data_IF_208920194466
#
_entry.id   IF_208920194466
#
_cell.length_a   1.000
_cell.length_b   1.000
_cell.length_c   1.000
_cell.angle_alpha   90.00
_cell.angle_beta   90.00
_cell.angle_gamma   90.00
#
_symmetry.space_group_name_H-M   'P 1'
#
loop_
_entity.id
_entity.type
_entity.pdbx_description
1 polymer ?
#
# COMPACT_ATOMS: atom_id res chain seq x y z
N UNK A 1 30.68 9.01 9.35
CA UNK A 1 30.41 8.60 10.85
C UNK A 1 29.05 7.43 10.88
N UNK A 2 29.39 6.40 11.63
CA UNK A 2 28.45 5.61 10.92
C UNK A 2 26.82 5.74 11.55
N UNK A 3 25.96 5.85 10.80
CA UNK A 3 24.10 6.32 10.64
C UNK A 3 23.88 5.41 11.70
N UNK A 4 23.25 6.10 12.83
CA UNK A 4 22.59 5.49 14.03
C UNK A 4 21.75 4.64 14.02
N UNK A 5 21.77 3.46 14.16
CA UNK A 5 21.04 2.38 13.45
C UNK A 5 19.46 2.68 14.08
N UNK A 6 18.88 2.11 13.23
CA UNK A 6 17.18 2.98 13.29
C UNK A 6 16.52 2.05 14.42
N UNK A 7 15.84 2.26 15.74
CA UNK A 7 15.30 1.44 16.43
C UNK A 7 13.69 1.87 17.19
N UNK A 8 13.39 2.83 16.97
CA UNK A 8 12.03 3.20 17.43
C UNK A 8 11.41 3.80 16.11
N UNK A 9 10.37 3.36 16.12
CA UNK A 9 9.50 3.15 15.19
C UNK A 9 8.04 3.61 15.19
N UNK A 10 7.19 4.27 14.46
CA UNK A 10 5.58 4.38 14.45
C UNK A 10 4.74 4.17 14.00
N UNK A 11 3.98 3.94 13.84
CA UNK A 11 2.86 3.76 13.20
C UNK A 11 1.43 4.38 13.48
N UNK A 12 0.82 5.22 12.21
CA UNK A 12 -0.21 5.65 12.52
C UNK A 12 -1.21 4.95 11.61
N UNK A 13 -2.61 5.08 12.20
CA UNK A 13 -2.96 3.72 11.49
C UNK A 13 -3.38 2.70 11.45
N UNK A 14 -4.14 1.80 12.54
CA UNK A 14 -3.68 0.95 12.92
C UNK A 14 -4.96 -0.36 12.48
N UNK A 15 -5.67 -0.09 11.37
CA UNK A 15 -6.70 -0.87 10.69
C UNK A 15 -5.90 -1.92 9.79
N UNK A 16 -6.79 -2.82 8.94
CA UNK A 16 -5.76 -4.28 8.70
C UNK A 16 -4.90 -4.12 8.17
N UNK A 17 -4.54 -3.38 7.30
CA UNK A 17 -2.65 -3.03 6.80
C UNK A 17 -1.95 -2.90 8.06
N UNK A 18 -2.24 -1.15 8.57
CA UNK A 18 -1.10 -0.83 9.94
C UNK A 18 -1.05 -2.10 10.95
N UNK A 19 -1.73 -2.34 11.28
CA UNK A 19 -1.49 -3.19 12.12
C UNK A 19 -0.59 -4.67 12.01
N UNK A 20 -0.98 -4.68 10.93
CA UNK A 20 0.34 -6.10 10.52
C UNK A 20 1.75 -5.72 10.52
N UNK A 21 1.43 -4.28 9.91
CA UNK A 21 3.10 -3.27 9.61
C UNK A 21 3.46 -3.51 10.94
N UNK A 22 2.95 -2.78 11.93
CA UNK A 22 3.39 -2.63 13.27
C UNK A 22 3.74 -3.68 14.45
N UNK A 23 2.81 -4.98 14.07
CA UNK A 23 2.83 -6.32 14.42
C UNK A 23 4.16 -6.82 14.43
N UNK A 24 4.68 -6.63 12.79
CA UNK A 24 6.29 -6.96 12.06
C UNK A 24 7.38 -6.75 12.36
N UNK A 25 7.06 -4.96 12.63
CA UNK A 25 8.33 -4.19 13.30
C UNK A 25 8.54 -4.52 14.72
N UNK A 26 7.48 -4.62 15.74
CA UNK A 26 7.63 -5.03 17.08
C UNK A 26 8.49 -6.88 17.20
N UNK A 27 7.91 -8.04 16.18
CA UNK A 27 8.24 -8.97 16.26
C UNK A 27 9.92 -8.84 15.65
N UNK A 28 10.16 -8.03 14.80
CA UNK A 28 11.74 -7.57 14.72
C UNK A 28 12.48 -6.88 15.52
N UNK A 29 11.83 -6.60 17.04
CA UNK A 29 12.46 -5.92 17.59
C UNK A 29 12.46 -4.46 17.63
N UNK A 30 11.81 -3.94 16.79
CA UNK A 30 11.88 -2.47 16.93
C UNK A 30 11.16 -2.02 18.58
N UNK A 31 11.16 -1.01 19.16
CA UNK A 31 10.44 -0.23 19.92
C UNK A 31 9.16 0.43 18.99
N UNK A 32 8.59 -0.31 18.70
CA UNK A 32 6.83 0.60 17.94
C UNK A 32 6.12 1.38 18.57
N UNK A 33 5.83 2.78 18.77
CA UNK A 33 4.89 3.30 18.98
C UNK A 33 3.28 3.47 18.22
N UNK A 34 2.12 3.60 18.33
CA UNK A 34 0.43 3.55 17.61
C UNK A 34 -0.23 3.75 18.00
N UNK A 35 -0.91 4.64 17.04
CA UNK A 35 -2.43 5.42 16.96
C UNK A 35 -2.99 5.17 16.26
N UNK A 36 -4.46 5.56 16.20
CA UNK A 36 -5.22 5.20 15.37
C UNK A 36 -6.67 5.89 15.99
N UNK A 37 -7.56 6.03 15.19
CA UNK A 37 -8.70 6.79 15.74
C UNK A 37 -9.64 6.13 16.24
N UNK A 38 -9.74 4.56 16.26
CA UNK A 38 -10.24 3.73 16.31
C UNK A 38 -9.32 3.02 17.49
N UNK A 39 -10.11 3.21 19.47
CA UNK A 39 -9.33 2.58 19.97
C UNK A 39 -9.43 1.63 20.29
N UNK A 40 -10.11 0.21 19.98
CA UNK A 40 -10.15 -0.70 19.73
C UNK A 40 -8.96 -1.43 18.98
N UNK A 41 -8.60 -0.69 17.82
CA UNK A 41 -7.60 -0.80 16.83
C UNK A 41 -6.29 -0.33 17.76
N UNK A 42 -6.25 0.38 18.87
CA UNK A 42 -5.01 0.66 19.43
C UNK A 42 -4.31 0.00 20.61
N UNK A 43 -6.02 -1.11 21.04
CA UNK A 43 -5.72 -1.91 22.44
C UNK A 43 -5.61 -3.20 21.60
N UNK A 44 -6.07 -3.58 20.32
CA UNK A 44 -5.66 -4.37 19.29
C UNK A 44 -3.99 -5.04 19.18
N UNK A 45 -3.27 -3.26 18.65
CA UNK A 45 -1.89 -3.51 18.69
C UNK A 45 -0.94 -3.58 19.87
N UNK A 46 -1.42 -2.89 20.69
CA UNK A 46 -0.88 -3.50 22.31
C UNK A 46 -0.83 -4.73 22.48
N UNK A 47 -1.62 -5.68 22.35
CA UNK A 47 -1.55 -7.47 22.55
C UNK A 47 -0.33 -7.59 21.50
N UNK A 48 0.43 -7.00 20.64
CA UNK A 48 1.18 -7.40 19.54
C UNK A 48 2.62 -7.21 20.07
N UNK A 49 2.70 -6.31 21.21
CA UNK A 49 4.16 -4.89 21.51
C UNK A 49 3.93 -3.84 21.37
N UNK A 50 2.69 -3.14 20.50
CA UNK A 50 2.90 -1.91 20.21
C UNK A 50 2.87 -1.15 21.65
N UNK A 51 3.25 -0.17 21.61
CA UNK A 51 3.11 1.34 22.74
C UNK A 51 1.63 2.33 22.03
N UNK A 52 0.82 1.87 23.15
CA UNK A 52 -0.37 2.77 22.57
C UNK A 52 -0.12 4.46 22.92
N UNK A 53 -0.31 5.30 21.85
CA UNK A 53 -0.05 6.49 22.02
C UNK A 53 -1.54 7.18 21.52
N UNK A 54 -1.51 8.21 22.46
CA UNK A 54 -3.39 9.29 22.22
C UNK A 54 -3.10 9.93 21.37
N UNK A 55 -2.01 10.55 20.47
CA UNK A 55 -1.92 10.92 19.28
C UNK A 55 -0.61 11.21 18.36
N UNK A 56 -1.12 11.15 17.05
CA UNK A 56 0.42 11.35 16.10
C UNK A 56 1.59 11.88 16.87
N UNK A 57 1.31 13.30 17.38
CA UNK A 57 2.31 14.33 18.43
C UNK A 57 3.49 13.05 19.17
N UNK A 58 2.46 12.09 19.80
CA UNK A 58 3.27 11.22 20.90
C UNK A 58 4.07 10.02 19.92
N UNK A 59 3.48 9.65 19.05
CA UNK A 59 4.20 8.75 18.17
C UNK A 59 5.25 9.28 17.52
N UNK A 60 5.21 11.09 17.03
CA UNK A 60 6.51 11.25 16.95
C UNK A 60 7.82 11.78 17.52
N UNK A 61 7.44 11.71 19.04
CA UNK A 61 8.15 12.30 19.99
C UNK A 61 8.78 11.01 19.88
N UNK A 62 8.19 10.06 20.04
CA UNK A 62 9.07 8.43 20.13
C UNK A 62 9.77 7.88 19.21
N UNK A 63 9.39 8.21 17.64
CA UNK A 63 9.47 7.52 16.36
C UNK A 63 10.90 8.29 15.33
N UNK A 64 11.63 7.28 14.83
CA UNK A 64 13.01 7.65 14.23
C UNK A 64 12.46 7.90 12.86
N UNK A 65 10.95 6.99 12.55
CA UNK A 65 10.75 6.74 11.54
C UNK A 65 9.17 6.15 11.55
N UNK A 66 8.33 6.92 11.01
CA UNK A 66 6.71 6.65 11.02
C UNK A 66 5.98 6.04 9.68
N UNK A 67 5.58 5.27 9.80
CA UNK A 67 4.93 4.85 8.85
C UNK A 67 2.91 4.96 9.22
N UNK A 68 2.50 5.86 7.81
CA UNK A 68 1.49 6.04 7.83
C UNK A 68 0.77 5.93 6.92
N UNK A 69 -0.73 5.35 7.31
CA UNK A 69 -1.39 3.92 6.61
C UNK A 69 -2.61 3.99 6.99
N UNK A 70 -3.32 5.08 6.82
CA UNK A 70 -4.86 5.37 7.05
C UNK A 70 -5.31 5.72 5.23
N UNK A 71 -6.49 5.71 5.45
CA UNK A 71 -7.63 5.46 4.13
C UNK A 71 -7.13 6.66 3.30
N UNK A 72 -7.24 8.17 4.01
CA UNK A 72 -7.70 9.28 2.35
C UNK A 72 -6.18 9.81 2.60
N UNK A 73 -6.49 10.74 1.38
CA UNK A 73 -5.20 12.25 1.38
C UNK A 73 -6.01 12.94 2.02
N UNK A 74 -7.64 13.69 2.64
CA UNK A 74 -7.04 14.47 3.76
C UNK A 74 -6.50 14.06 5.49
N UNK A 75 -6.32 12.82 5.70
CA UNK A 75 -6.41 11.72 6.63
C UNK A 75 -4.91 11.39 6.66
N UNK A 76 -4.52 11.92 5.45
CA UNK A 76 -2.73 12.17 5.43
C UNK A 76 -2.47 13.10 5.95
N UNK A 77 -3.14 13.93 5.30
CA UNK A 77 -2.84 15.75 5.54
C UNK A 77 -2.65 16.38 6.77
N UNK A 78 -3.76 15.54 7.49
CA UNK A 78 -4.48 15.88 8.74
C UNK A 78 -3.22 15.50 9.90
N UNK A 79 -3.00 14.06 9.33
CA UNK A 79 -1.70 13.40 10.27
C UNK A 79 -0.54 13.98 10.18
N UNK A 80 0.15 14.75 9.36
CA UNK A 80 1.29 15.16 8.88
C UNK A 80 1.23 16.81 9.67
N UNK A 81 -0.36 17.60 8.69
CA UNK A 81 0.02 18.87 9.37
C UNK A 81 -0.24 19.49 10.56
N UNK A 82 -1.46 18.39 10.66
CA UNK A 82 -2.63 19.11 11.43
C UNK A 82 -2.46 18.01 13.38
N UNK A 83 -2.10 17.40 13.28
CA UNK A 83 -2.15 16.33 13.86
C UNK A 83 -1.03 16.44 15.39
N UNK A 84 -0.12 17.24 14.69
CA UNK A 84 1.32 17.09 14.97
C UNK A 84 2.47 16.43 14.90
N UNK A 85 2.13 15.77 13.99
CA UNK A 85 3.23 14.38 13.80
C UNK A 85 4.42 15.30 13.50
N UNK A 86 4.63 16.55 12.53
CA UNK A 86 5.80 16.93 11.92
C UNK A 86 6.27 17.96 13.13
N UNK A 87 5.82 18.03 13.73
CA UNK A 87 6.45 18.99 15.06
C UNK A 87 6.95 18.40 15.71
N UNK A 88 6.64 17.12 16.29
CA UNK A 88 7.30 16.26 17.78
C UNK A 88 8.79 15.82 17.10
N UNK A 89 8.55 15.49 15.50
CA UNK A 89 9.50 14.34 14.98
C UNK A 89 10.81 15.28 15.14
N UNK A 90 12.00 14.59 15.33
CA UNK A 90 13.38 14.97 15.53
C UNK A 90 14.14 15.54 13.84
N UNK A 91 14.46 16.14 14.23
CA UNK A 91 15.76 16.37 12.34
C UNK A 91 16.09 14.79 12.25
N UNK A 92 16.68 14.70 10.65
CA UNK A 92 16.84 13.13 10.56
C UNK A 92 15.77 12.29 10.50
N UNK A 93 14.57 12.37 11.34
CA UNK A 93 13.41 11.39 11.24
C UNK A 93 12.75 11.16 9.72
N UNK A 94 12.44 10.30 9.74
CA UNK A 94 11.75 9.85 8.14
C UNK A 94 10.24 9.55 8.41
N UNK A 95 9.35 10.08 7.47
CA UNK A 95 7.40 9.68 7.55
C UNK A 95 7.70 8.80 5.46
N UNK A 96 7.36 7.40 6.60
CA UNK A 96 6.97 6.50 5.24
C UNK A 96 5.25 6.67 4.85
N UNK A 97 4.84 7.52 3.75
CA UNK A 97 3.47 7.61 3.51
C UNK A 97 2.79 6.33 2.98
N UNK A 98 2.47 5.00 3.28
CA UNK A 98 2.41 3.67 2.90
C UNK A 98 0.62 3.99 2.58
N UNK A 99 0.21 5.00 2.75
CA UNK A 99 -1.35 5.24 2.15
C UNK A 99 -1.47 5.36 0.85
N UNK A 100 -2.50 4.53 -0.19
CA UNK A 100 -2.78 5.56 -1.32
C UNK A 100 -3.10 6.54 -1.48
N UNK A 101 -2.38 7.79 -1.93
CA UNK A 101 -2.55 9.13 -1.88
C UNK A 101 -2.27 10.28 -3.44
N UNK A 102 -2.58 10.75 -3.30
CA UNK A 102 -2.39 11.59 -4.65
C UNK A 102 -0.93 11.80 -5.15
N UNK A 103 -0.01 11.43 -5.94
CA UNK A 103 1.28 11.77 -6.13
C UNK A 103 1.67 13.48 -5.78
N UNK A 104 0.54 14.50 -6.07
CA UNK A 104 1.03 16.04 -5.67
C UNK A 104 0.92 16.28 -4.27
N UNK A 105 0.44 15.40 -3.59
CA UNK A 105 -0.15 15.38 -2.16
C UNK A 105 1.49 15.27 -1.72
N UNK A 106 2.06 14.13 -1.77
CA UNK A 106 3.01 13.09 -1.47
C UNK A 106 4.13 14.26 -1.48
N UNK A 107 4.55 15.37 -2.42
CA UNK A 107 5.29 16.50 -3.05
C UNK A 107 5.38 17.74 -1.93
N UNK A 108 3.95 18.19 -1.68
CA UNK A 108 3.74 18.77 -1.22
C UNK A 108 4.16 18.99 0.36
N UNK A 109 3.77 17.68 1.11
CA UNK A 109 4.31 17.24 2.37
C UNK A 109 5.90 17.07 2.24
N UNK A 110 6.65 16.09 1.36
CA UNK A 110 7.74 16.39 1.35
C UNK A 110 8.35 17.62 1.01
N UNK A 111 8.01 18.79 1.08
CA UNK A 111 8.51 19.73 0.32
C UNK A 111 8.55 20.78 2.10
N UNK A 112 7.37 20.45 2.42
CA UNK A 112 6.92 20.95 4.25
C UNK A 112 7.83 20.28 4.54
N UNK A 113 7.85 19.10 5.03
CA UNK A 113 8.99 18.76 6.19
C UNK A 113 10.64 18.67 5.49
N UNK A 114 11.06 18.76 4.69
CA UNK A 114 12.58 19.26 4.20
C UNK A 114 12.80 20.72 5.36
N UNK A 115 11.98 21.66 5.07
CA UNK A 115 12.50 22.40 5.93
C UNK A 115 12.53 22.01 7.71
N UNK A 116 12.27 21.44 8.36
CA UNK A 116 12.85 20.34 9.58
C UNK A 116 13.31 19.46 9.40
N UNK A 117 14.15 19.67 8.23
CA UNK A 117 15.61 18.21 7.94
C UNK A 117 15.03 16.81 8.17
N UNK A 118 13.50 16.47 8.16
CA UNK A 118 12.84 15.25 8.33
C UNK A 118 12.51 15.05 6.78
N UNK A 119 12.67 13.47 6.22
CA UNK A 119 12.24 13.18 5.14
C UNK A 119 11.04 12.69 4.85
N UNK A 120 10.47 12.80 4.14
CA UNK A 120 9.19 12.12 3.49
C UNK A 120 9.30 11.24 1.90
N UNK A 121 8.71 9.98 2.15
CA UNK A 121 9.38 9.00 1.02
C UNK A 121 7.54 8.25 1.00
N UNK A 122 7.59 8.57 -0.36
CA UNK A 122 5.91 7.60 -0.66
C UNK A 122 6.31 5.95 -0.86
N UNK A 123 5.46 5.61 0.01
CA UNK A 123 6.05 3.74 -0.23
C UNK A 123 4.58 2.80 0.18
N UNK A 124 3.97 2.94 -1.04
CA UNK A 124 2.70 2.68 -1.03
C UNK A 124 2.87 0.76 -1.56
N UNK A 125 2.30 0.18 -0.87
CA UNK A 125 2.11 -1.74 -0.97
C UNK A 125 1.50 -2.20 -2.05
N UNK A 126 1.42 -3.56 -2.20
CA UNK A 126 1.27 -4.17 -3.15
C UNK A 126 1.32 -5.62 -2.61
N UNK A 127 0.66 -6.86 -3.16
CA UNK A 127 0.19 -8.00 -3.17
C UNK A 127 -1.18 -7.99 -1.67
N UNK A 128 -1.84 -7.33 -1.43
CA UNK A 128 -2.64 -7.20 -0.51
C UNK A 128 -2.79 -7.84 0.91
N UNK A 129 -3.82 -7.98 1.38
CA UNK A 129 -4.09 -8.54 2.92
C UNK A 129 -3.09 -9.77 3.36
N UNK A 130 -3.07 -10.84 2.35
CA UNK A 130 -2.20 -11.74 3.07
C UNK A 130 -0.67 -11.66 2.86
N UNK A 131 -0.35 -10.97 1.86
CA UNK A 131 0.86 -10.46 2.38
C UNK A 131 1.89 -9.52 3.26
N UNK A 132 0.55 -8.49 3.63
CA UNK A 132 0.77 -8.04 5.14
C UNK A 132 0.55 -9.18 6.31
N UNK A 133 -0.05 -9.53 6.59
CA UNK A 133 -0.18 -11.35 7.39
C UNK A 133 1.23 -11.51 7.61
N UNK A 134 1.89 -12.11 6.62
CA UNK A 134 2.57 -13.13 6.17
C UNK A 134 3.97 -11.95 6.43
N UNK A 135 4.27 -10.60 6.40
CA UNK A 135 5.50 -9.77 6.26
C UNK A 135 6.14 -9.53 4.79
N UNK A 136 5.03 -10.45 3.79
CA UNK A 136 5.86 -10.45 2.84
C UNK A 136 5.41 -9.06 1.75
N UNK A 137 4.69 -7.93 2.01
CA UNK A 137 4.85 -7.24 1.23
C UNK A 137 5.96 -6.57 0.02
N UNK A 138 4.93 -5.68 -0.86
CA UNK A 138 6.53 -5.41 -1.54
C UNK A 138 6.05 -3.72 -1.79
N UNK A 139 6.93 -2.76 -1.60
CA UNK A 139 6.79 -1.82 -1.62
C UNK A 139 7.59 -0.37 -2.60
N UNK A 140 6.70 -0.35 -3.08
CA UNK A 140 7.09 0.91 -4.05
C UNK A 140 7.24 2.22 -3.57
N UNK A 141 8.81 2.49 -3.29
CA UNK A 141 9.37 3.78 -2.58
C UNK A 141 9.57 4.80 -3.55
N UNK A 142 9.16 5.82 -3.44
CA UNK A 142 9.25 7.27 -3.93
C UNK A 142 9.61 8.44 -3.30
N UNK A 143 11.14 8.95 -3.30
CA UNK A 143 11.68 9.85 -2.44
C UNK A 143 13.06 10.04 -2.78
N UNK A 144 13.77 10.64 -2.20
CA UNK A 144 15.30 10.88 -1.79
C UNK A 144 16.02 9.86 -1.42
N UNK A 145 16.90 8.71 -2.01
CA UNK A 145 17.76 7.67 -1.94
C UNK A 145 18.11 7.76 -0.25
N UNK A 146 18.59 8.61 -0.03
CA UNK A 146 19.01 9.03 1.80
C UNK A 146 17.83 8.02 2.40
N UNK A 147 16.85 9.11 2.55
CA UNK A 147 15.70 8.83 3.54
C UNK A 147 14.98 7.64 2.94
N UNK A 148 15.02 7.10 1.94
CA UNK A 148 14.57 5.46 1.69
C UNK A 148 15.22 4.37 2.18
N UNK A 149 16.88 4.64 1.99
CA UNK A 149 17.93 3.89 2.57
C UNK A 149 17.52 3.93 4.39
N UNK A 150 17.58 4.96 4.80
CA UNK A 150 16.77 4.96 6.40
C UNK A 150 16.14 4.49 7.12
N UNK A 151 14.80 4.34 5.82
CA UNK A 151 13.47 3.51 6.15
C UNK A 151 13.92 2.13 5.89
N UNK A 152 14.33 1.88 5.07
CA UNK A 152 14.58 -0.06 4.54
C UNK A 152 14.72 -0.91 5.64
N UNK A 153 14.95 -0.22 6.74
CA UNK A 153 15.26 -1.26 8.09
C UNK A 153 13.85 -1.85 8.89
N UNK A 154 13.41 -0.23 8.77
CA UNK A 154 11.56 -0.99 9.42
C UNK A 154 10.53 -0.97 8.68
N UNK A 155 10.96 -0.68 7.53
CA UNK A 155 10.42 -1.51 5.86
C UNK A 155 10.54 -2.87 5.99
N UNK A 156 11.61 -3.38 6.15
CA UNK A 156 12.15 -4.53 5.49
C UNK A 156 11.70 -5.16 6.96
N UNK A 157 10.77 -4.71 7.95
CA UNK A 157 10.07 -5.98 8.90
C UNK A 157 9.09 -6.47 7.94
N UNK A 158 8.12 -6.00 7.12
CA UNK A 158 6.72 -6.33 7.03
C UNK A 158 6.85 -6.63 5.31
N UNK A 159 8.28 -5.86 4.44
CA UNK A 159 8.07 -6.00 3.19
C UNK A 159 9.25 -7.53 2.74
N UNK A 160 8.88 -8.11 1.89
CA UNK A 160 9.99 -9.17 1.50
C UNK A 160 11.16 -8.32 0.09
N UNK A 161 10.21 -7.17 -0.46
CA UNK A 161 11.02 -6.41 -1.14
C UNK A 161 10.91 -4.88 -1.28
N UNK A 162 11.71 -4.22 -1.26
CA UNK A 162 11.51 -2.34 -1.15
C UNK A 162 12.02 -1.98 -2.53
N UNK A 163 11.59 -1.66 -3.48
CA UNK A 163 12.06 -1.13 -5.06
C UNK A 163 12.36 0.35 -5.27
N UNK A 164 13.21 1.07 -4.65
CA UNK A 164 13.13 2.34 -4.79
C UNK A 164 12.99 2.94 -6.57
N UNK A 165 11.75 3.69 -6.76
CA UNK A 165 11.05 4.03 -7.88
C UNK A 165 11.70 5.46 -8.72
N UNK A 166 12.36 5.89 -7.93
CA UNK A 166 12.79 7.29 -8.13
C UNK A 166 12.13 8.46 -7.10
N UNK A 167 11.93 9.33 -7.33
CA UNK A 167 11.37 10.68 -7.22
C UNK A 167 10.00 10.56 -6.02
N UNK A 168 10.12 11.59 -5.11
CA UNK A 168 8.88 11.37 -4.51
C UNK A 168 7.25 11.54 -5.05
N UNK A 169 6.62 10.74 -4.59
CA UNK A 169 5.32 10.87 -5.38
C UNK A 169 5.31 9.05 -6.99
N UNK A 170 6.59 9.12 -7.16
CA UNK A 170 6.81 7.90 -8.08
C UNK A 170 6.23 6.46 -7.64
N UNK A 171 6.29 5.94 -6.06
CA UNK A 171 5.73 5.24 -5.67
C UNK A 171 4.34 5.21 -5.76
N UNK A 172 3.65 6.13 -5.65
CA UNK A 172 2.22 6.15 -5.78
C UNK A 172 1.68 6.05 -7.00
N UNK A 173 2.65 6.01 -8.50
CA UNK A 173 2.34 6.40 -9.30
C UNK A 173 2.69 4.95 -9.91
N UNK A 174 3.90 4.30 -9.47
CA UNK A 174 3.94 2.66 -9.68
C UNK A 174 2.76 2.30 -8.93
N UNK A 175 2.44 2.17 -7.66
CA UNK A 175 0.95 1.50 -7.36
C UNK A 175 0.10 1.49 -8.07
N UNK A 176 -0.43 2.73 -8.73
CA UNK A 176 -1.57 2.81 -9.72
C UNK A 176 -1.63 2.17 -10.64
N UNK A 177 -0.19 2.43 -11.71
CA UNK A 177 -0.14 1.52 -12.56
C UNK A 177 0.28 -0.27 -12.55
N UNK A 178 0.55 -0.26 -11.29
CA UNK A 178 0.40 -1.78 -10.86
C UNK A 178 -1.39 -2.10 -10.85
N UNK A 179 -1.93 -1.61 -10.51
CA UNK A 179 -3.39 -1.54 -10.06
C UNK A 179 -4.10 -1.84 -11.49
N UNK A 180 -3.81 -0.40 -12.25
CA UNK A 180 -4.62 -0.47 -13.32
C UNK A 180 -3.93 -2.07 -14.23
N UNK A 181 -2.70 -2.83 -14.25
CA UNK A 181 -2.92 -3.63 -15.13
C UNK A 181 -3.17 -4.76 -13.91
N UNK A 182 -3.47 -4.80 -13.02
CA UNK A 182 -4.32 -6.11 -12.52
C UNK A 182 -5.72 -6.24 -12.21
N UNK A 183 -6.19 -4.96 -12.52
CA UNK A 183 -7.89 -4.86 -12.59
C UNK A 183 -7.96 -5.49 -14.24
N UNK A 184 -7.26 -5.06 -14.95
CA UNK A 184 -7.35 -5.14 -16.50
C UNK A 184 -7.09 -7.23 -16.83
N UNK A 185 -6.09 -7.42 -16.29
CA UNK A 185 -5.78 -8.83 -16.49
C UNK A 185 -6.74 -9.11 -15.63
N UNK A 186 -7.93 -9.13 -14.07
CA UNK A 186 -9.11 -9.30 -13.95
C UNK A 186 -9.78 -9.55 -14.86
N UNK A 187 -10.65 -8.65 -15.36
CA UNK A 187 -11.33 -8.56 -16.50
C UNK A 187 -11.01 -9.39 -17.83
N UNK A 188 -10.08 -9.72 -18.31
CA UNK A 188 -9.63 -10.56 -19.49
C UNK A 188 -10.00 -11.92 -18.88
N UNK A 189 -9.30 -12.28 -17.77
CA UNK A 189 -9.37 -13.32 -17.56
C UNK A 189 -10.95 -13.80 -16.93
N UNK A 190 -11.60 -13.38 -16.57
CA UNK A 190 -13.18 -13.39 -15.80
C UNK A 190 -13.86 -13.47 -17.45
N UNK A 191 -13.75 -12.77 -18.54
CA UNK A 191 -14.02 -13.22 -20.13
C UNK A 191 -13.67 -14.29 -20.48
N UNK A 192 -12.69 -14.51 -20.36
CA UNK A 192 -11.51 -15.87 -20.87
C UNK A 192 -12.20 -16.96 -19.98
N UNK A 193 -12.18 -17.16 -18.76
CA UNK A 193 -12.81 -18.22 -18.27
C UNK A 193 -14.38 -18.27 -18.15
N UNK A 194 -15.01 -17.22 -18.65
CA UNK A 194 -16.75 -17.65 -18.81
C UNK A 194 -16.95 -18.10 -20.32
N UNK A 195 -15.89 -17.29 -21.41
CA UNK A 195 -15.96 -17.95 -22.70
C UNK A 195 -15.73 -19.58 -22.54
N UNK A 196 -14.36 -20.20 -22.19
CA UNK A 196 -13.72 -21.58 -21.95
C UNK A 196 -15.13 -22.32 -21.70
N UNK A 197 -15.37 -22.11 -20.03
CA UNK A 197 -16.61 -22.56 -19.32
C UNK A 197 -17.83 -23.05 -20.42
N UNK A 198 -18.14 -22.30 -20.88
CA UNK A 198 -19.40 -22.18 -21.77
C UNK A 198 -19.02 -23.15 -23.17
N UNK A 199 -17.66 -23.04 -23.65
CA UNK A 199 -17.36 -24.40 -24.39
C UNK A 199 -16.92 -25.95 -23.58
N UNK A 200 -17.57 -25.76 -22.36
CA UNK A 200 -17.44 -27.01 -21.97
C UNK A 200 -16.02 -27.65 -21.41
N UNK A 201 -14.59 -26.69 -21.01
CA UNK A 201 -13.65 -27.04 -20.90
C UNK A 201 -13.99 -27.11 -19.16
N UNK A 202 -12.62 -28.01 -18.56
CA UNK A 202 -12.21 -28.23 -17.09
C UNK A 202 -11.74 -26.65 -16.61
N UNK A 203 -12.21 -25.62 -15.78
CA UNK A 203 -11.68 -24.45 -16.17
C UNK A 203 -10.69 -24.32 -14.76
N UNK A 204 -10.91 -25.52 -13.51
CA UNK A 204 -9.64 -25.62 -13.17
C UNK A 204 -8.28 -25.75 -13.67
N UNK A 205 -8.27 -27.09 -14.24
CA UNK A 205 -7.05 -27.31 -15.22
C UNK A 205 -6.97 -26.45 -16.39
N UNK A 206 -7.76 -25.76 -16.67
CA UNK A 206 -7.10 -24.35 -17.84
C UNK A 206 -6.55 -23.23 -16.79
N UNK A 207 -7.12 -23.16 -16.05
CA UNK A 207 -6.42 -22.23 -15.10
C UNK A 207 -5.09 -22.85 -14.67
N UNK A 208 -4.59 -23.20 -14.40
CA UNK A 208 -3.23 -24.39 -13.81
C UNK A 208 -2.44 -24.41 -15.44
N UNK A 209 -2.81 -24.38 -16.11
CA UNK A 209 -2.47 -24.72 -17.55
C UNK A 209 -1.83 -23.24 -18.29
N UNK A 210 -2.96 -22.47 -18.01
CA UNK A 210 -2.57 -21.13 -18.32
C UNK A 210 -1.31 -20.37 -17.69
N UNK A 211 -1.45 -20.87 -16.34
CA UNK A 211 -0.20 -20.56 -15.19
C UNK A 211 0.86 -20.46 -15.63
N UNK A 212 0.80 -21.49 -17.04
CA UNK A 212 2.61 -22.21 -17.38
C UNK A 212 2.63 -21.46 -18.64
N UNK A 213 1.53 -20.81 -19.40
CA UNK A 213 1.81 -20.00 -21.09
C UNK A 213 2.09 -18.67 -20.52
N UNK A 214 2.42 -17.74 -21.77
CA UNK A 214 2.68 -16.45 -21.83
C UNK A 214 1.51 -15.79 -21.35
N UNK A 215 0.36 -16.09 -21.86
CA UNK A 215 -0.90 -15.49 -20.36
C UNK A 215 -0.90 -15.69 -19.49
N UNK A 216 0.04 -15.84 -18.22
CA UNK A 216 -0.08 -15.91 -17.16
C UNK A 216 0.27 -14.65 -16.57
N UNK A 217 -0.68 -14.30 -15.70
CA UNK A 217 -0.31 -12.87 -14.52
C UNK A 217 -1.30 -13.30 -13.22
N UNK A 218 -0.73 -12.80 -12.17
CA UNK A 218 -1.07 -12.48 -10.86
C UNK A 218 -2.17 -12.74 -10.47
N UNK A 219 -2.85 -12.04 -11.45
CA UNK A 219 -4.46 -12.42 -10.62
C UNK A 219 -5.68 -13.33 -11.47
N UNK A 220 -4.71 -14.21 -12.35
CA UNK A 220 -4.97 -15.48 -12.87
C UNK A 220 -4.89 -16.33 -11.86
N UNK A 221 -3.57 -16.49 -11.40
CA UNK A 221 -2.79 -17.53 -10.32
C UNK A 221 -3.51 -17.35 -9.06
N UNK A 222 -4.23 -16.53 -8.62
CA UNK A 222 -5.32 -16.33 -7.41
C UNK A 222 -6.25 -15.96 -8.12
N UNK A 223 -6.87 -17.01 -8.73
CA UNK A 223 -8.42 -17.10 -9.20
C UNK A 223 -9.33 -17.24 -8.20
N UNK A 224 -10.88 -16.60 -7.78
CA UNK A 224 -11.59 -16.84 -6.74
C UNK A 224 -11.02 -16.73 -5.50
N UNK A 225 -9.78 -15.97 -5.10
CA UNK A 225 -9.19 -15.64 -3.97
C UNK A 225 -9.25 -14.10 -3.93
N UNK A 226 -8.97 -13.09 -4.75
CA UNK A 226 -9.39 -11.77 -4.50
C UNK A 226 -10.91 -11.49 -4.42
N UNK A 227 -11.18 -10.44 -3.46
CA UNK A 227 -12.12 -9.61 -3.50
C UNK A 227 -12.48 -8.98 -4.11
N UNK A 228 -11.95 -8.18 -5.05
CA UNK A 228 -12.55 -6.79 -6.14
C UNK A 228 -12.45 -5.76 -5.06
N UNK A 229 -12.69 -6.54 -4.02
CA UNK A 229 -12.90 -4.83 -2.82
C UNK A 229 -12.33 -3.41 -3.36
N UNK A 230 -11.18 -3.14 -3.85
CA UNK A 230 -10.38 -1.81 -4.40
C UNK A 230 -10.61 -1.73 -5.39
N UNK A 231 -11.57 -2.13 -6.48
CA UNK A 231 -11.26 -2.20 -7.55
C UNK A 231 -11.79 -0.71 -8.68
N UNK A 232 -12.55 -0.31 -8.11
CA UNK A 232 -13.45 1.10 -8.22
C UNK A 232 -12.78 1.99 -7.88
N UNK A 233 -12.24 2.12 -6.57
CA UNK A 233 -11.26 3.22 -5.95
C UNK A 233 -10.03 3.41 -6.75
N UNK A 234 -9.36 2.23 -6.95
CA UNK A 234 -7.93 2.13 -7.71
C UNK A 234 -8.23 2.07 -9.64
N UNK A 235 -9.29 2.29 -9.88
CA UNK A 235 -9.86 2.60 -11.27
C UNK A 235 -10.58 4.14 -11.35
N UNK A 236 -11.11 4.78 -10.00
CA UNK A 236 -10.81 6.21 -10.14
C UNK A 236 -9.87 7.12 -9.82
N UNK A 237 -9.08 6.64 -8.93
CA UNK A 237 -7.53 7.36 -9.11
C UNK A 237 -6.93 7.46 -10.18
N UNK A 238 -7.02 6.05 -11.24
CA UNK A 238 -6.04 6.34 -12.29
C UNK A 238 -6.54 6.86 -13.29
N UNK A 239 -7.68 6.97 -13.31
CA UNK A 239 -9.01 7.91 -14.87
C UNK A 239 -8.30 9.15 -14.60
N UNK A 240 -8.45 9.76 -13.16
CA UNK A 240 -8.51 11.25 -12.57
C UNK A 240 -6.57 11.51 -12.83
N UNK A 241 -5.76 10.16 -12.94
CA UNK A 241 -4.71 11.10 -13.05
C UNK A 241 -4.28 11.04 -14.15
N UNK A 242 -4.67 10.21 -15.31
CA UNK A 242 -5.02 10.31 -16.58
C UNK A 242 -6.08 11.75 -16.94
N UNK A 243 -6.64 11.93 -16.72
CA UNK A 243 -6.98 13.34 -16.70
C UNK A 243 -6.20 14.32 -17.25
N UNK A 244 -5.54 14.69 -15.42
CA UNK A 244 -4.83 15.56 -15.33
C UNK A 244 -3.50 15.61 -16.13
N UNK A 245 -2.87 14.29 -16.34
CA UNK A 245 -1.71 13.89 -17.50
C UNK A 245 -2.43 14.35 -19.24
N UNK A 246 -3.62 14.24 -19.01
CA UNK A 246 -4.37 14.85 -20.68
C UNK A 246 -3.84 13.30 -21.25
N UNK A 247 -3.82 12.09 -20.75
CA UNK A 247 -3.42 10.83 -21.64
C UNK A 247 -5.03 9.93 -21.58
N UNK A 248 -5.32 9.74 -23.26
CA UNK A 248 -5.71 9.44 -23.28
C UNK A 248 -6.16 7.39 -22.90
N UNK A 249 -7.33 7.16 -22.13
CA UNK A 249 -6.92 5.47 -20.98
C UNK A 249 -8.07 4.76 -21.79
N UNK A 250 -8.72 4.62 -23.26
CA UNK A 250 -9.35 4.00 -23.86
C UNK A 250 -9.99 2.74 -23.01
N UNK A 251 -8.38 1.79 -22.54
CA UNK A 251 -8.76 0.17 -22.45
C UNK A 251 -9.31 0.32 -20.62
N UNK A 252 -8.62 1.43 -19.96
CA UNK A 252 -9.02 1.25 -18.36
C UNK A 252 -10.45 1.82 -18.33
N UNK A 253 -11.10 3.07 -19.38
CA UNK A 253 -12.40 3.76 -19.14
C UNK A 253 -13.16 2.21 -19.42
N UNK A 254 -12.72 1.30 -20.47
CA UNK A 254 -13.59 0.09 -20.04
C UNK A 254 -13.77 -0.87 -18.84
N UNK A 255 -12.15 -0.99 -18.64
CA UNK A 255 -11.94 -1.69 -16.93
C UNK A 255 -12.47 -1.40 -15.73
N UNK A 256 -12.62 0.49 -15.95
CA UNK A 256 -13.66 0.73 -14.84
C UNK A 256 -15.31 0.10 -14.75
N UNK A 257 -15.59 0.21 -15.73
CA UNK A 257 -16.94 -0.46 -16.14
C UNK A 257 -17.21 -1.88 -15.60
N UNK A 258 -15.96 -2.80 -16.21
CA UNK A 258 -16.04 -3.77 -16.32
C UNK A 258 -15.98 -4.47 -14.13
N UNK A 259 -15.11 -3.90 -13.68
CA UNK A 259 -15.22 -4.20 -12.28
C UNK A 259 -15.98 -4.25 -11.56
N UNK A 260 -16.90 -3.32 -11.80
CA UNK A 260 -18.23 -2.97 -11.19
C UNK A 260 -19.27 -4.70 -11.64
N UNK A 261 -18.67 -4.62 -12.55
CA UNK A 261 -19.51 -6.18 -12.30
C UNK A 261 -19.20 -7.51 -12.05
N UNK A 262 -17.60 -7.63 -11.52
CA UNK A 262 -16.95 -8.45 -11.33
C UNK A 262 -16.80 -8.54 -9.61
N UNK A 263 -17.31 -9.53 -8.79
CA UNK A 263 -17.08 -9.72 -7.71
C UNK A 263 -16.46 -11.65 -7.16
N UNK A 264 -16.00 -11.55 -6.16
CA UNK A 264 -15.34 -12.79 -5.36
C UNK A 264 -16.14 -14.21 -5.94
N UNK A 265 -17.80 -13.42 -5.44
CA UNK A 265 -18.63 -15.10 -6.02
C UNK A 265 -18.75 -15.47 -7.45
N UNK A 266 -19.08 -14.46 -8.04
CA UNK A 266 -18.84 -14.62 -9.46
C UNK A 266 -17.69 -15.59 -9.88
N UNK A 267 -16.53 -15.13 -9.64
CA UNK A 267 -15.29 -15.72 -10.20
C UNK A 267 -15.29 -16.83 -9.54
N UNK A 268 -15.54 -17.55 -8.16
CA UNK A 268 -15.67 -18.73 -7.61
C UNK A 268 -16.82 -19.59 -8.61
N UNK A 269 -17.43 -19.20 -9.07
CA UNK A 269 -18.73 -19.67 -9.93
C UNK A 269 -18.14 -20.05 -11.08
N UNK A 270 -16.96 -19.47 -11.55
CA UNK A 270 -16.46 -20.18 -12.70
C UNK A 270 -15.83 -21.66 -12.78
N UNK A 271 -15.30 -21.33 -11.24
CA UNK A 271 -14.44 -22.96 -10.82
C UNK A 271 -15.16 -24.03 -9.87
N UNK A 272 -16.76 -24.08 -10.37
CA UNK A 272 -17.23 -25.19 -10.07
C UNK A 272 -17.62 -25.31 -11.35
#
# INVERSE_FOLDING_TARGET
>A
MAEATLTRTGVIGLGAMGLQMARHMAAKGFAVAGTDVDQEAVRRAATHGVRPCASAKEVGAHAEAVVVMVATDAQVEDVVRGSGLLDALREGAVIAIASSIAPPTCRELAALAAARGIGVIDTPVVLGQEAANNGTLVVYAGGEERWVERAKPALGAFASKIIHVGAIGNGQIAKTMNNLLLWASMCANYEVLTLAKKLGADVPRLVEALNQGSGANWSLSRWGTGTGKWAEKDMDVALELAQDAKVPMPLSGLVDQLVKSINQEKMKALLA
#
